data_IF_449428153138
#
_entry.id   IF_449428153138
#
_cell.length_a   1.000
_cell.length_b   1.000
_cell.length_c   1.000
_cell.angle_alpha   90.00
_cell.angle_beta   90.00
_cell.angle_gamma   90.00
#
_symmetry.space_group_name_H-M   'P 1'
#
loop_
_entity.id
_entity.type
_entity.pdbx_description
1 polymer ?
#
# COMPACT_ATOMS: atom_id res chain seq x y z
N UNK A 1 5.32 12.56 -29.09
CA UNK A 1 4.85 11.40 -29.05
C UNK A 1 4.32 11.32 -27.55
N UNK A 2 3.77 10.88 -26.95
CA UNK A 2 3.21 11.12 -25.62
C UNK A 2 3.23 9.60 -25.10
N UNK A 3 4.52 9.70 -24.72
CA UNK A 3 4.89 8.05 -24.15
C UNK A 3 3.83 7.76 -22.93
N UNK A 4 2.41 7.31 -23.51
CA UNK A 4 2.16 6.02 -22.58
C UNK A 4 2.33 6.09 -21.38
N UNK A 5 2.65 6.48 -20.23
CA UNK A 5 3.05 6.36 -19.11
C UNK A 5 2.59 5.13 -18.15
N UNK A 6 2.29 4.31 -18.99
CA UNK A 6 1.97 2.72 -18.31
C UNK A 6 2.59 2.00 -17.39
N UNK A 7 2.29 2.46 -15.90
CA UNK A 7 2.89 2.48 -15.00
C UNK A 7 3.85 0.75 -15.22
N UNK A 8 4.90 0.56 -15.04
CA UNK A 8 5.98 -0.81 -15.83
C UNK A 8 5.12 -1.60 -14.34
N UNK A 9 5.73 -2.52 -14.19
CA UNK A 9 5.32 -4.06 -13.88
C UNK A 9 5.70 -3.30 -12.56
N UNK A 10 4.73 -3.73 -11.74
CA UNK A 10 4.38 -3.62 -10.24
C UNK A 10 5.34 -4.78 -9.20
N UNK A 11 6.64 -3.98 -8.59
CA UNK A 11 7.35 -4.81 -8.04
C UNK A 11 6.99 -4.99 -6.59
N UNK A 12 6.29 -3.89 -5.68
CA UNK A 12 5.86 -4.38 -4.54
C UNK A 12 5.30 -3.16 -3.53
N UNK A 13 4.11 -3.39 -2.99
CA UNK A 13 3.50 -2.33 -1.99
C UNK A 13 4.26 -2.18 -1.03
N UNK A 14 4.91 -0.83 -0.21
CA UNK A 14 5.23 -1.29 0.76
C UNK A 14 4.84 -0.20 1.71
N UNK A 15 4.10 0.85 1.79
CA UNK A 15 3.17 1.85 2.07
C UNK A 15 1.71 1.87 1.86
N UNK A 16 0.45 2.41 2.73
CA UNK A 16 -0.54 2.99 2.96
C UNK A 16 -0.78 3.53 3.71
N UNK A 17 -1.94 4.56 3.12
CA UNK A 17 -2.14 6.40 3.36
C UNK A 17 -3.69 6.27 3.24
N UNK A 18 -4.60 6.64 4.08
CA UNK A 18 -5.71 7.41 4.51
C UNK A 18 -5.53 9.00 3.37
N UNK A 19 -6.27 9.25 2.28
CA UNK A 19 -6.68 10.34 2.02
C UNK A 19 -8.10 10.25 1.88
N UNK A 20 -8.37 12.12 1.91
CA UNK A 20 -9.83 12.31 1.60
C UNK A 20 -9.50 13.24 0.16
N UNK A 21 -10.36 12.68 -1.20
CA UNK A 21 -10.41 12.85 -2.17
C UNK A 21 -11.44 13.14 -2.47
N UNK A 22 -12.05 15.01 -3.32
CA UNK A 22 -13.59 15.16 -3.69
C UNK A 22 -14.51 14.30 -2.70
N UNK A 23 -14.26 14.90 -1.05
CA UNK A 23 -15.24 14.34 0.12
C UNK A 23 -15.27 13.10 0.59
N UNK A 24 -14.13 12.01 -0.49
CA UNK A 24 -14.50 10.58 0.13
C UNK A 24 -13.28 10.00 0.29
N UNK A 25 -13.25 9.37 1.64
CA UNK A 25 -11.86 8.90 1.71
C UNK A 25 -11.70 7.91 1.52
N UNK A 26 -10.26 7.33 0.79
CA UNK A 26 -9.33 6.91 -0.15
C UNK A 26 -8.46 6.38 0.24
N UNK A 27 -8.32 4.95 0.36
CA UNK A 27 -6.90 4.40 0.38
C UNK A 27 -5.71 4.47 -0.78
N UNK A 28 -4.65 5.36 -0.65
CA UNK A 28 -3.61 5.09 -1.11
C UNK A 28 -2.68 3.91 -1.24
N UNK A 29 -1.80 3.60 -1.75
CA UNK A 29 -0.82 2.58 -1.73
C UNK A 29 0.57 2.79 -2.43
N UNK A 30 1.81 2.94 -1.83
CA UNK A 30 3.08 3.51 -2.18
C UNK A 30 3.35 2.03 -2.61
N UNK A 31 3.35 2.23 -4.02
CA UNK A 31 4.05 1.13 -5.48
C UNK A 31 5.48 1.20 -5.55
N UNK A 32 6.22 0.58 -5.85
CA UNK A 32 7.53 0.52 -6.21
C UNK A 32 7.33 -0.51 -7.56
N UNK A 33 7.75 -0.21 -8.40
CA UNK A 33 8.01 -0.33 -9.34
C UNK A 33 9.13 -1.46 -10.72
N UNK A 34 9.45 -2.94 -10.76
CA UNK A 34 10.11 -3.42 -10.97
C UNK A 34 11.51 -2.23 -12.20
N UNK A 35 12.38 -2.15 -12.04
CA UNK A 35 13.23 -1.24 -12.88
C UNK A 35 13.43 -0.28 -13.03
N UNK A 36 12.65 0.47 -12.02
CA UNK A 36 12.69 1.87 -11.70
C UNK A 36 13.39 2.29 -10.29
N UNK A 37 13.86 3.28 -10.15
CA UNK A 37 14.70 3.80 -8.81
C UNK A 37 13.17 4.36 -8.00
N UNK A 38 13.74 4.61 -6.51
CA UNK A 38 13.00 4.98 -5.57
C UNK A 38 12.62 6.07 -5.45
N UNK A 39 13.26 7.11 -6.71
CA UNK A 39 12.43 8.40 -7.33
C UNK A 39 11.32 8.45 -8.22
N UNK A 40 10.91 7.01 -8.75
CA UNK A 40 9.61 6.95 -9.33
C UNK A 40 8.56 6.23 -8.52
N UNK A 41 8.48 5.71 -7.28
CA UNK A 41 8.08 5.29 -6.98
C UNK A 41 6.59 6.10 -6.19
N UNK A 42 5.49 5.59 -6.58
CA UNK A 42 3.93 6.84 -6.72
C UNK A 42 3.18 6.05 -5.74
N UNK A 43 2.42 6.85 -4.84
CA UNK A 43 0.78 6.57 -4.42
C UNK A 43 -0.16 6.47 -5.62
N UNK A 44 -0.29 5.38 -5.65
CA UNK A 44 -1.65 4.90 -6.64
C UNK A 44 -3.10 4.30 -5.22
N UNK A 45 -3.96 4.48 -6.17
CA UNK A 45 -5.41 4.15 -5.61
C UNK A 45 -5.43 2.60 -5.61
N UNK A 46 -6.18 1.96 -5.51
CA UNK A 46 -6.34 0.13 -5.68
C UNK A 46 -6.52 -0.14 -6.79
N UNK A 47 -7.15 0.46 -7.85
CA UNK A 47 -8.13 0.37 -9.14
C UNK A 47 -6.35 0.81 -10.02
N UNK A 48 -5.59 1.83 -9.44
CA UNK A 48 -4.94 2.19 -10.73
C UNK A 48 -3.72 0.81 -10.36
N UNK A 49 -3.47 0.25 -9.75
CA UNK A 49 -2.34 -0.38 -9.94
C UNK A 49 -2.67 -2.04 -10.50
N UNK A 50 -1.95 -2.26 -11.41
CA UNK A 50 -2.40 -3.60 -12.24
C UNK A 50 -2.06 -4.64 -11.13
N UNK A 51 -2.37 -5.35 -11.47
CA UNK A 51 -2.58 -7.04 -10.25
C UNK A 51 -2.63 -6.72 -8.87
N UNK A 52 -3.45 -5.96 -8.61
CA UNK A 52 -3.42 -4.91 -7.25
C UNK A 52 -3.62 -6.21 -5.79
N UNK A 53 -4.60 -7.37 -6.06
CA UNK A 53 -5.10 -8.13 -5.32
C UNK A 53 -3.52 -8.79 -4.69
N UNK A 54 -3.12 -9.83 -5.56
CA UNK A 54 -1.65 -10.49 -5.03
C UNK A 54 -0.82 -9.88 -4.20
N UNK A 55 -0.55 -8.26 -4.59
CA UNK A 55 0.33 -7.32 -4.12
C UNK A 55 -0.30 -7.07 -2.72
N UNK A 56 -1.48 -6.37 -2.59
CA UNK A 56 -1.89 -6.51 -1.28
C UNK A 56 -2.39 -7.22 -0.07
N UNK A 57 -2.24 -8.80 -0.72
CA UNK A 57 -2.11 -9.75 -0.03
C UNK A 57 -0.90 -10.03 0.44
N UNK A 58 0.31 -10.09 -0.39
CA UNK A 58 1.86 -9.76 0.01
C UNK A 58 1.98 -8.71 1.26
N UNK A 59 1.90 -7.38 1.09
CA UNK A 59 1.53 -6.45 2.02
C UNK A 59 0.98 -6.15 3.24
N UNK A 60 -0.56 -6.89 3.31
CA UNK A 60 -1.43 -7.57 4.45
C UNK A 60 -0.56 -8.19 5.24
N UNK A 61 -0.01 -9.50 4.70
CA UNK A 61 1.20 -10.62 5.31
C UNK A 61 2.02 -10.05 6.54
N UNK A 62 2.79 -9.35 4.92
CA UNK A 62 3.81 -8.71 5.74
C UNK A 62 3.81 -7.63 6.87
N UNK A 63 2.66 -6.59 7.14
CA UNK A 63 2.09 -5.87 8.40
C UNK A 63 1.50 -6.57 9.11
N UNK A 64 0.90 -7.60 9.07
CA UNK A 64 0.40 -8.63 10.37
C UNK A 64 1.64 -9.00 10.99
N UNK A 65 2.57 -9.61 10.34
CA UNK A 65 4.13 -10.38 11.01
C UNK A 65 4.82 -8.86 11.41
N UNK A 66 4.72 -7.87 11.04
CA UNK A 66 5.37 -6.83 11.24
C UNK A 66 4.65 -5.96 12.71
N UNK A 67 3.52 -5.96 12.73
CA UNK A 67 2.82 -5.40 13.65
C UNK A 67 2.72 -6.84 14.95
N UNK A 68 3.07 -8.40 14.58
CA UNK A 68 3.41 -9.03 15.85
C UNK A 68 4.77 -8.70 16.50
N UNK A 69 5.70 -8.17 15.29
CA UNK A 69 7.23 -7.79 16.18
C UNK A 69 7.11 -6.66 17.06
N UNK A 70 6.54 -5.46 16.48
CA UNK A 70 6.66 -4.16 17.07
C UNK A 70 5.07 -3.75 17.54
N UNK A 71 4.64 -4.44 18.92
CA UNK A 71 3.48 -4.27 19.59
C UNK A 71 3.91 -2.91 20.72
N UNK A 72 3.71 -1.30 19.64
CA UNK A 72 3.08 -0.37 20.61
C UNK A 72 1.93 -0.55 20.02
N UNK A 73 0.65 -1.17 21.00
CA UNK A 73 -0.90 -0.89 20.62
C UNK A 73 -1.49 0.68 20.56
N UNK A 74 -2.28 0.67 19.80
CA UNK A 74 -2.97 1.79 19.34
C UNK A 74 -4.31 1.21 20.02
N UNK A 75 -4.05 2.01 21.37
CA UNK A 75 -5.17 1.98 22.54
C UNK A 75 -6.34 2.85 21.61
N UNK A 76 -7.04 1.98 21.02
CA UNK A 76 -8.60 2.47 20.66
C UNK A 76 -9.07 0.86 20.73
N UNK A 77 -9.77 0.80 22.19
CA UNK A 77 -10.82 -0.26 22.57
C UNK A 77 -10.04 -1.72 22.83
N UNK A 78 -10.26 -1.91 24.25
CA UNK A 78 -9.54 -3.14 24.64
C UNK A 78 -9.87 -4.70 23.95
N UNK A 79 -8.96 -5.87 23.81
CA UNK A 79 -9.00 -6.69 24.13
C UNK A 79 -8.36 -7.33 25.46
N UNK A 80 -8.89 -7.73 26.16
CA UNK A 80 -7.69 -8.77 27.16
C UNK A 80 -7.99 -10.37 26.69
N UNK A 81 -6.76 -11.01 26.19
CA UNK A 81 -6.97 -12.32 25.98
C UNK A 81 -6.94 -12.94 27.29
N UNK A 82 -7.85 -13.88 27.69
CA UNK A 82 -7.43 -14.97 29.11
C UNK A 82 -6.60 -15.57 28.63
#
# INVERSE_FOLDING_TARGET
MEVEDSPGPVKKIIKARKIRLNGKDQRQYLVIFKNQTADKDKWLVEDAIPDVNPHLRRFRASRRTKRLINYEPFLEGGYVSL
#
